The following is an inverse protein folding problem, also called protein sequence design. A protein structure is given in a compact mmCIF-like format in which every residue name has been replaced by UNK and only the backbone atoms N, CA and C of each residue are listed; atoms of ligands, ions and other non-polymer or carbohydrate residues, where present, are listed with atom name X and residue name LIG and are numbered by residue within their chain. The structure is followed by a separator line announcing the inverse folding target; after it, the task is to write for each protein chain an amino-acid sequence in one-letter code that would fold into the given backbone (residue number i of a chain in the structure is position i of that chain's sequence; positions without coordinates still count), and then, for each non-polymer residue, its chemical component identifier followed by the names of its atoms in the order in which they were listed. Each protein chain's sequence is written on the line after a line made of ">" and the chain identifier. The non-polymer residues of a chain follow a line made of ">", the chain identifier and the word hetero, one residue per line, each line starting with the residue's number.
data_IF_519798537337
#
_entry.id   IF_519798537337
#
_cell.length_a   1.000
_cell.length_b   1.000
_cell.length_c   1.000
_cell.angle_alpha   90.00
_cell.angle_beta   90.00
_cell.angle_gamma   90.00
#
_symmetry.space_group_name_H-M   'P 1'
#
loop_
_entity.id
_entity.type
_entity.pdbx_description
1 polymer ?
#
# COMPACT_ATOMS: atom_id res chain seq x y z
N UNK A 1 -19.86 18.90 3.61
CA UNK A 1 -20.91 17.79 4.34
C UNK A 1 -20.33 18.08 5.86
N UNK A 2 -21.15 17.72 6.93
CA UNK A 2 -20.76 17.56 8.34
C UNK A 2 -20.10 16.15 8.52
N UNK A 3 -19.33 16.93 9.26
CA UNK A 3 -18.18 15.55 9.44
C UNK A 3 -18.54 14.78 10.27
N UNK A 4 -19.67 15.15 11.42
CA UNK A 4 -20.36 14.54 12.05
C UNK A 4 -21.51 13.58 11.65
N UNK A 5 -21.43 13.35 10.35
CA UNK A 5 -22.41 12.46 9.74
C UNK A 5 -21.77 11.49 8.68
N UNK A 6 -20.50 11.74 8.65
CA UNK A 6 -19.70 10.48 7.45
C UNK A 6 -19.33 9.69 8.36
N UNK A 7 -19.68 8.38 7.49
CA UNK A 7 -18.77 7.21 8.52
C UNK A 7 -17.49 6.93 8.03
N UNK A 8 -16.65 6.26 9.08
CA UNK A 8 -15.23 6.10 8.89
C UNK A 8 -14.25 6.03 7.47
N UNK A 9 -15.20 5.12 7.01
CA UNK A 9 -14.89 4.88 5.11
C UNK A 9 -14.78 6.44 4.29
N UNK A 10 -15.79 6.87 4.80
CA UNK A 10 -15.83 8.66 4.19
C UNK A 10 -14.45 9.84 4.50
N UNK A 11 -14.55 9.54 6.04
CA UNK A 11 -13.55 10.37 6.46
C UNK A 11 -12.21 9.43 6.40
N UNK A 12 -11.77 8.30 6.05
CA UNK A 12 -10.53 7.68 5.52
C UNK A 12 -10.29 8.11 4.51
N UNK A 13 -11.65 8.25 2.94
CA UNK A 13 -11.41 8.70 1.96
C UNK A 13 -11.05 10.08 1.57
N UNK A 14 -11.46 11.27 2.67
CA UNK A 14 -11.15 11.96 2.44
C UNK A 14 -9.91 12.63 2.93
N UNK A 15 -9.49 12.03 3.78
CA UNK A 15 -8.08 12.37 4.37
C UNK A 15 -7.05 12.35 3.70
N UNK A 16 -7.31 10.80 2.35
CA UNK A 16 -6.49 9.93 1.47
C UNK A 16 -6.50 11.04 0.46
N UNK A 17 -7.94 11.97 0.21
CA UNK A 17 -7.58 12.52 -1.16
C UNK A 17 -6.51 13.50 -0.65
N UNK A 18 -7.17 14.63 0.49
CA UNK A 18 -6.12 15.57 0.87
C UNK A 18 -4.70 15.46 1.29
N UNK A 19 -4.20 14.36 1.71
CA UNK A 19 -2.64 14.17 1.48
C UNK A 19 -2.14 13.54 0.26
N UNK A 20 -3.17 13.20 -0.67
CA UNK A 20 -2.41 12.91 -2.22
C UNK A 20 -2.37 14.37 -3.00
N UNK A 21 -3.19 15.30 -2.14
CA UNK A 21 -3.42 16.67 -3.02
C UNK A 21 -2.60 17.17 -2.37
N UNK A 22 -1.66 17.22 -0.93
CA UNK A 22 -1.23 17.77 -0.30
C UNK A 22 0.81 17.69 -0.80
N UNK A 23 0.91 16.25 -0.93
CA UNK A 23 1.91 15.52 -0.58
C UNK A 23 2.80 14.89 -2.36
N UNK A 24 1.53 14.90 -2.86
CA UNK A 24 1.54 13.91 -4.21
C UNK A 24 1.63 12.67 -3.44
N UNK A 25 1.46 11.25 -4.68
CA UNK A 25 1.57 10.06 -4.22
C UNK A 25 2.64 9.17 -3.36
N UNK A 26 3.69 10.17 -3.45
CA UNK A 26 5.01 9.22 -2.65
C UNK A 26 5.03 10.12 -1.56
N UNK A 27 5.00 10.72 -1.36
CA UNK A 27 4.40 11.87 -0.07
C UNK A 27 3.45 11.29 0.73
N UNK A 28 2.36 10.81 0.32
CA UNK A 28 1.39 10.27 1.22
C UNK A 28 1.97 8.99 1.58
N UNK A 29 2.33 8.54 0.58
CA UNK A 29 2.63 6.76 0.84
C UNK A 29 3.86 6.46 2.17
N UNK A 30 4.80 7.73 2.07
CA UNK A 30 5.78 7.48 3.36
C UNK A 30 4.90 8.38 4.09
N UNK A 31 3.90 9.39 4.37
CA UNK A 31 3.24 10.02 5.56
C UNK A 31 3.07 8.52 5.77
N UNK A 32 1.96 7.84 5.37
CA UNK A 32 0.80 6.74 5.95
C UNK A 32 2.00 5.77 6.83
N UNK A 33 3.32 5.33 5.78
CA UNK A 33 4.13 4.66 6.33
C UNK A 33 4.94 4.75 7.90
N UNK A 34 4.79 5.91 8.45
CA UNK A 34 5.25 6.84 9.53
C UNK A 34 4.19 6.34 10.78
N UNK A 35 3.01 5.89 10.56
CA UNK A 35 1.95 5.72 11.43
C UNK A 35 1.20 4.11 11.44
N UNK A 36 1.97 3.49 10.33
CA UNK A 36 1.23 1.96 10.05
C UNK A 36 2.98 1.29 10.23
N UNK A 37 2.88 0.79 11.45
CA UNK A 37 3.84 -0.27 12.02
C UNK A 37 3.33 -1.55 10.68
N UNK A 38 4.46 -1.42 9.57
CA UNK A 38 4.48 -2.35 8.37
C UNK A 38 4.44 -3.90 9.63
N UNK A 39 3.82 -5.10 9.10
CA UNK A 39 4.15 -5.84 10.11
C UNK A 39 4.24 -7.16 8.61
N UNK A 40 5.03 -8.37 8.92
CA UNK A 40 5.65 -9.00 7.53
C UNK A 40 6.95 -8.82 7.44
N UNK A 41 7.61 -9.90 7.16
CA UNK A 41 8.91 -9.71 6.50
C UNK A 41 8.90 -10.21 5.06
N UNK A 42 8.90 -9.58 4.27
CA UNK A 42 8.55 -9.50 3.17
C UNK A 42 9.84 -10.14 2.38
N UNK A 43 11.15 -10.34 2.88
CA UNK A 43 11.84 -11.19 2.38
C UNK A 43 11.72 -12.58 2.26
N UNK A 44 11.20 -12.65 3.88
CA UNK A 44 11.12 -13.96 4.01
C UNK A 44 10.11 -14.58 3.38
N UNK A 45 8.81 -14.10 3.11
CA UNK A 45 8.16 -13.90 2.55
C UNK A 45 7.75 -14.46 1.10
N UNK A 46 8.74 -13.45 0.34
CA UNK A 46 9.65 -13.37 -0.78
C UNK A 46 9.80 -15.46 -1.11
N UNK A 47 10.80 -15.27 -0.48
CA UNK A 47 11.92 -16.44 -0.28
C UNK A 47 10.83 -17.44 -0.72
N UNK A 48 9.76 -17.57 0.26
CA UNK A 48 9.16 -19.06 0.37
C UNK A 48 8.12 -19.11 -1.24
N UNK A 49 8.06 -18.18 -2.24
CA UNK A 49 7.41 -18.24 -3.28
C UNK A 49 8.03 -18.02 -4.66
N UNK A 50 9.34 -17.58 -4.44
CA UNK A 50 10.22 -17.00 -5.47
C UNK A 50 11.73 -17.30 -5.63
N UNK A 51 12.36 -18.57 -4.65
CA UNK A 51 13.83 -18.95 -4.42
C UNK A 51 13.77 -20.00 -5.38
N UNK A 52 13.21 -20.80 -5.94
CA UNK A 52 12.85 -21.22 -6.84
C UNK A 52 12.47 -21.21 -8.30
N UNK A 53 12.56 -19.82 -8.35
CA UNK A 53 11.78 -19.68 -10.20
C UNK A 53 12.69 -18.71 -10.69
N UNK A 54 13.35 -19.18 -11.68
CA UNK A 54 14.07 -18.31 -12.84
C UNK A 54 12.61 -17.54 -13.52
N UNK A 55 13.93 -16.46 -14.32
CA UNK A 55 13.03 -15.32 -15.18
C UNK A 55 12.47 -16.13 -16.20
N UNK A 56 12.75 -17.11 -16.72
CA UNK A 56 11.84 -17.61 -18.00
C UNK A 56 10.60 -17.99 -17.36
N UNK A 57 10.59 -19.10 -15.94
CA UNK A 57 9.52 -19.36 -15.34
C UNK A 57 8.11 -18.34 -15.07
N UNK A 58 8.68 -17.16 -14.51
CA UNK A 58 8.37 -16.10 -14.33
C UNK A 58 7.80 -15.33 -16.15
N UNK A 59 7.91 -15.16 -16.64
CA UNK A 59 7.71 -15.04 -17.77
C UNK A 59 6.81 -16.00 -18.36
N UNK A 60 6.53 -16.86 -18.27
CA UNK A 60 5.47 -18.03 -18.27
C UNK A 60 4.19 -17.92 -18.35
N UNK A 61 4.30 -17.27 -16.48
CA UNK A 61 3.10 -17.41 -15.82
C UNK A 61 2.48 -16.14 -16.06
N UNK A 62 3.15 -14.60 -16.59
CA UNK A 62 2.42 -13.63 -17.02
C UNK A 62 1.80 -13.49 -17.82
N UNK A 63 1.79 -14.86 -19.50
CA UNK A 63 0.75 -15.31 -20.72
C UNK A 63 -0.49 -15.45 -19.97
#
# INVERSE_FOLDING_TARGET
>A
MSVHKMSPRDIRRLGLEALAEALGPVGMARFLQQFETGAGDYTEERKAWLDDMDVEAIVEKIK
#
